data_IF_478845091528
#
_entry.id   IF_478845091528
#
_cell.length_a   1.000
_cell.length_b   1.000
_cell.length_c   1.000
_cell.angle_alpha   90.00
_cell.angle_beta   90.00
_cell.angle_gamma   90.00
#
_symmetry.space_group_name_H-M   'P 1'
#
loop_
_entity.id
_entity.type
_entity.pdbx_description
1 polymer ?
#
# COMPACT_ATOMS: atom_id res chain seq x y z
N UNK A 1 15.03 34.34 -27.44
CA UNK A 1 14.31 33.24 -27.91
C UNK A 1 14.51 31.55 -27.43
N UNK A 2 15.43 31.56 -27.03
CA UNK A 2 15.85 30.18 -26.03
C UNK A 2 15.27 29.93 -24.67
N UNK A 3 14.12 31.06 -24.10
CA UNK A 3 13.69 31.30 -22.57
C UNK A 3 12.32 30.21 -23.20
N UNK A 4 11.43 30.68 -24.68
CA UNK A 4 10.29 30.39 -24.77
C UNK A 4 10.13 28.85 -24.84
N UNK A 5 11.34 28.17 -25.33
CA UNK A 5 11.34 27.08 -25.96
C UNK A 5 11.67 25.84 -24.64
N UNK A 6 12.05 26.83 -23.56
CA UNK A 6 12.38 25.90 -21.93
C UNK A 6 11.13 25.73 -21.21
N UNK A 7 10.39 27.13 -21.67
CA UNK A 7 8.85 27.07 -20.58
C UNK A 7 7.77 25.82 -21.06
N UNK A 8 7.66 25.94 -23.04
CA UNK A 8 7.14 25.32 -23.71
C UNK A 8 7.57 23.63 -23.28
N UNK A 9 8.90 23.43 -23.36
CA UNK A 9 8.71 21.85 -22.50
C UNK A 9 8.39 21.43 -21.30
N UNK A 10 8.99 22.56 -20.80
CA UNK A 10 8.13 22.00 -19.10
C UNK A 10 6.77 21.73 -19.15
N UNK A 11 5.95 22.65 -19.93
CA UNK A 11 4.52 22.74 -19.89
C UNK A 11 4.55 21.06 -20.63
N UNK A 12 4.63 20.96 -21.47
CA UNK A 12 4.50 19.36 -22.60
C UNK A 12 4.81 18.15 -21.31
N UNK A 13 6.29 18.45 -20.60
CA UNK A 13 6.52 17.02 -19.10
C UNK A 13 5.26 17.09 -18.38
N UNK A 14 4.96 18.21 -17.91
CA UNK A 14 3.88 17.99 -16.97
C UNK A 14 2.54 17.67 -17.46
N UNK A 15 2.18 17.84 -18.86
CA UNK A 15 1.21 17.57 -19.38
C UNK A 15 1.13 15.89 -19.32
N UNK A 16 2.15 15.47 -20.28
CA UNK A 16 2.48 14.31 -20.38
C UNK A 16 2.50 13.16 -19.04
N UNK A 17 2.86 14.12 -18.14
CA UNK A 17 2.79 13.62 -16.64
C UNK A 17 1.98 12.73 -15.89
N UNK A 18 0.93 14.02 -15.95
CA UNK A 18 -0.48 14.23 -15.68
C UNK A 18 -1.46 13.44 -16.15
N UNK A 19 -0.76 12.89 -17.36
CA UNK A 19 -1.96 12.34 -18.30
C UNK A 19 -1.36 10.64 -18.27
N UNK A 20 -0.24 10.09 -17.53
CA UNK A 20 0.26 8.68 -17.33
C UNK A 20 -0.70 8.20 -16.22
N UNK A 21 -1.62 8.79 -15.35
CA UNK A 21 -2.23 8.61 -14.66
C UNK A 21 -1.82 8.40 -12.63
N UNK A 22 -2.02 7.76 -11.98
CA UNK A 22 -1.23 8.51 -10.52
C UNK A 22 -0.05 7.56 -10.63
N UNK A 23 0.75 8.58 -10.06
CA UNK A 23 2.11 8.75 -9.71
C UNK A 23 2.08 8.80 -8.32
N UNK A 24 2.35 7.66 -7.67
CA UNK A 24 2.40 7.72 -6.04
C UNK A 24 3.74 6.07 -5.58
N UNK A 25 4.33 6.14 -4.42
CA UNK A 25 5.12 5.27 -3.95
C UNK A 25 4.40 4.70 -2.79
N UNK A 26 4.73 3.52 -2.48
CA UNK A 26 4.37 2.98 -1.37
C UNK A 26 5.39 2.10 -0.57
N UNK A 27 5.50 2.14 0.63
CA UNK A 27 6.66 1.43 1.37
C UNK A 27 6.33 1.31 2.96
N UNK A 28 6.91 0.37 3.57
CA UNK A 28 7.11 -0.33 4.90
C UNK A 28 8.47 0.74 5.34
N UNK A 29 8.49 1.04 6.59
CA UNK A 29 9.25 1.42 7.46
C UNK A 29 10.73 -0.01 7.62
N UNK A 30 10.46 -0.89 7.54
CA UNK A 30 11.38 -2.04 7.29
C UNK A 30 10.77 -3.13 6.04
N UNK A 31 12.12 -4.11 5.70
CA UNK A 31 11.88 -4.83 5.52
C UNK A 31 11.69 -6.49 5.76
N UNK A 32 12.09 -6.34 7.52
CA UNK A 32 11.99 -7.38 8.13
C UNK A 32 11.64 -7.05 9.33
N UNK A 33 10.49 -8.07 10.23
CA UNK A 33 9.68 -7.75 11.60
C UNK A 33 9.68 -8.93 12.22
N UNK A 34 9.92 -9.17 13.01
CA UNK A 34 9.73 -9.93 14.01
C UNK A 34 8.19 -10.17 14.91
N UNK A 35 7.17 -10.76 15.27
CA UNK A 35 6.36 -10.99 15.93
C UNK A 35 5.92 -9.73 16.94
N UNK A 36 4.73 -9.50 17.01
CA UNK A 36 4.45 -8.59 17.80
C UNK A 36 4.59 -6.91 17.57
N UNK A 37 5.83 -6.73 16.39
CA UNK A 37 6.23 -5.09 15.81
C UNK A 37 4.95 -5.03 14.96
N UNK A 38 5.20 -3.72 14.64
CA UNK A 38 4.21 -2.93 14.39
C UNK A 38 4.30 -1.94 13.32
N UNK A 39 4.64 -2.47 12.01
CA UNK A 39 5.10 -1.91 10.57
C UNK A 39 4.61 -0.58 10.24
N UNK A 40 4.93 0.46 9.62
CA UNK A 40 4.61 1.63 8.86
C UNK A 40 4.14 1.39 7.93
N UNK A 41 2.74 1.49 7.07
CA UNK A 41 2.86 1.41 5.68
C UNK A 41 2.83 3.33 5.57
N UNK A 42 3.54 3.40 4.69
CA UNK A 42 3.78 4.86 4.06
C UNK A 42 3.09 4.87 2.55
N UNK A 43 2.44 6.10 2.33
CA UNK A 43 2.01 6.46 1.02
C UNK A 43 2.21 7.59 0.52
N UNK A 44 3.28 7.98 -0.78
CA UNK A 44 3.45 8.94 -1.29
C UNK A 44 2.83 9.47 -2.68
N UNK A 45 1.83 10.60 -2.43
CA UNK A 45 1.48 10.46 -3.88
C UNK A 45 2.76 11.70 -4.57
N UNK A 46 3.38 11.34 -5.54
CA UNK A 46 4.72 11.98 -6.17
C UNK A 46 3.66 12.67 -7.38
N UNK A 47 2.21 12.15 -7.69
CA UNK A 47 1.52 12.89 -8.77
C UNK A 47 1.39 14.01 -8.85
N UNK A 48 0.98 14.52 -10.07
CA UNK A 48 0.05 15.94 -10.43
C UNK A 48 -1.40 15.94 -9.65
N UNK A 49 -2.00 14.71 -10.01
CA UNK A 49 -3.42 14.63 -9.38
C UNK A 49 -3.41 14.14 -7.94
N UNK A 50 -4.29 14.11 -7.15
CA UNK A 50 -4.88 13.48 -6.27
C UNK A 50 -5.33 11.49 -6.32
N UNK A 51 -5.13 10.86 -4.92
CA UNK A 51 -5.09 9.54 -5.11
C UNK A 51 -6.02 9.30 -4.04
N UNK A 52 -7.10 8.32 -4.17
CA UNK A 52 -7.77 7.69 -3.12
C UNK A 52 -7.61 6.62 -2.70
N UNK A 53 -7.63 5.92 -1.57
CA UNK A 53 -7.61 4.57 -1.18
C UNK A 53 -8.86 4.52 -0.16
N UNK A 54 -8.93 3.22 0.92
CA UNK A 54 -9.37 2.74 1.84
C UNK A 54 -8.56 2.73 3.19
N UNK A 55 -9.17 2.41 4.17
CA UNK A 55 -8.21 2.07 5.16
C UNK A 55 -7.80 0.69 5.09
N UNK A 56 -8.22 -0.21 4.55
CA UNK A 56 -7.96 -2.16 4.38
C UNK A 56 -6.88 -2.19 3.17
N UNK A 57 -5.93 -3.14 3.80
CA UNK A 57 -5.15 -3.73 3.17
C UNK A 57 -5.38 -5.56 3.14
N UNK A 58 -4.80 -5.83 1.89
CA UNK A 58 -4.58 -7.32 2.10
C UNK A 58 -2.93 -8.09 2.19
N UNK A 59 -2.94 -8.91 2.85
CA UNK A 59 -1.70 -9.45 3.13
C UNK A 59 -1.50 -11.17 2.23
N UNK A 60 -0.52 -11.49 1.69
CA UNK A 60 -0.57 -12.47 1.07
C UNK A 60 0.90 -13.15 1.58
N UNK A 61 1.04 -14.47 1.81
CA UNK A 61 1.96 -15.31 2.33
C UNK A 61 3.11 -15.80 0.80
N UNK A 62 4.52 -16.02 0.85
CA UNK A 62 4.86 -16.97 -0.49
C UNK A 62 5.25 -18.14 0.36
N UNK A 63 3.83 -19.42 -0.43
CA UNK A 63 4.30 -20.39 -0.33
C UNK A 63 4.35 -21.22 -1.44
N UNK A 64 4.69 -22.46 -1.74
CA UNK A 64 4.85 -23.26 -2.84
C UNK A 64 5.24 -22.76 -4.28
N UNK A 65 5.73 -21.14 -4.53
CA UNK A 65 6.04 -21.21 -5.40
C UNK A 65 4.95 -19.68 -5.99
N UNK A 66 3.98 -19.75 -4.89
CA UNK A 66 2.59 -18.80 -5.07
C UNK A 66 2.28 -17.54 -4.05
N UNK A 67 1.49 -16.97 -4.45
CA UNK A 67 1.02 -15.73 -3.41
C UNK A 67 -0.19 -16.49 -2.60
N UNK A 68 -0.30 -16.66 -1.46
CA UNK A 68 -1.58 -16.99 -1.23
C UNK A 68 -2.17 -15.96 0.38
N UNK A 69 -3.20 -16.10 -0.14
CA UNK A 69 -4.16 -14.75 0.95
C UNK A 69 -3.76 -15.47 2.26
N UNK A 70 -3.47 -14.51 3.03
CA UNK A 70 -3.20 -14.81 4.38
C UNK A 70 -4.96 -14.34 5.17
N UNK A 71 -5.63 -14.71 5.69
CA UNK A 71 -7.03 -14.65 6.47
C UNK A 71 -6.29 -13.43 7.75
N UNK A 72 -6.83 -12.24 8.05
CA UNK A 72 -6.81 -11.70 8.63
C UNK A 72 -7.88 -11.39 9.70
N UNK A 73 -9.18 -11.76 9.54
CA UNK A 73 -10.06 -11.59 9.96
C UNK A 73 -10.28 -9.46 10.88
N UNK A 74 -9.94 -8.70 10.04
CA UNK A 74 -9.57 -7.30 10.18
C UNK A 74 -10.87 -6.73 9.60
N UNK A 75 -11.76 -6.24 10.27
CA UNK A 75 -12.86 -5.09 10.24
C UNK A 75 -12.05 -3.64 9.93
N UNK A 76 -12.29 -3.40 8.99
CA UNK A 76 -11.70 -1.76 8.58
C UNK A 76 -12.78 -0.62 8.63
N UNK A 77 -13.12 0.16 9.48
CA UNK A 77 -14.09 1.29 9.31
C UNK A 77 -14.15 1.85 7.59
N UNK A 78 -15.06 1.89 7.06
CA UNK A 78 -15.13 2.13 5.82
C UNK A 78 -14.73 3.92 5.28
N UNK A 79 -13.19 4.09 5.94
CA UNK A 79 -12.63 5.31 5.62
C UNK A 79 -12.22 5.77 4.45
N UNK A 80 -12.38 6.32 3.67
CA UNK A 80 -11.83 7.14 1.67
C UNK A 80 -11.13 8.07 2.69
N UNK A 81 -9.74 7.82 1.77
CA UNK A 81 -8.53 9.29 2.25
C UNK A 81 -8.21 9.51 0.94
N UNK A 82 -8.01 10.78 0.71
CA UNK A 82 -7.94 11.72 -0.59
C UNK A 82 -6.68 11.74 0.29
N UNK A 83 -5.56 11.81 -1.23
CA UNK A 83 -4.55 12.23 -0.70
C UNK A 83 -3.74 13.29 -1.68
N UNK A 84 -3.20 14.02 -1.31
CA UNK A 84 -3.40 15.34 -2.57
C UNK A 84 -2.08 14.98 -3.08
N UNK A 85 -1.27 15.73 -4.38
CA UNK A 85 -0.09 15.74 -4.85
C UNK A 85 0.87 16.36 -3.52
N UNK A 86 1.72 15.17 -3.48
CA UNK A 86 3.02 15.76 -3.23
C UNK A 86 2.68 15.19 -1.90
N UNK A 87 1.86 15.24 -0.95
CA UNK A 87 1.70 15.11 0.14
C UNK A 87 2.05 13.05 0.73
N UNK A 88 2.02 13.19 2.06
CA UNK A 88 2.34 11.45 2.24
C UNK A 88 0.56 11.06 3.46
N UNK A 89 0.73 9.68 3.70
CA UNK A 89 -0.45 9.44 4.32
C UNK A 89 0.75 8.13 4.73
N UNK A 90 0.26 7.73 6.71
CA UNK A 90 0.91 6.28 7.19
C UNK A 90 -0.03 5.92 7.74
N UNK A 91 -0.01 4.22 8.01
CA UNK A 91 -0.73 3.70 8.48
C UNK A 91 0.01 2.55 9.69
N UNK A 92 -0.38 2.19 10.27
CA UNK A 92 0.18 1.09 11.24
C UNK A 92 -0.35 0.34 10.89
N UNK A 93 0.37 -1.04 10.40
CA UNK A 93 0.00 -2.30 10.05
C UNK A 93 -0.05 -3.21 11.26
N UNK A 94 -1.26 -4.01 11.40
CA UNK A 94 -1.13 -5.24 12.12
C UNK A 94 -0.80 -6.94 11.61
N UNK A 95 0.36 -7.17 12.06
CA UNK A 95 0.80 -8.63 11.62
C UNK A 95 0.69 -9.51 12.20
N UNK A 96 -1.09 -10.16 12.25
CA UNK A 96 -1.47 -11.46 12.55
C UNK A 96 -2.53 -11.91 11.71
N UNK A 97 -2.75 -13.44 11.83
CA UNK A 97 -3.51 -13.86 10.58
C UNK A 97 -4.84 -14.84 11.72
N UNK A 98 -6.15 -14.74 11.28
CA UNK A 98 -7.33 -15.32 11.25
C UNK A 98 -6.74 -17.05 11.19
N UNK A 99 -7.03 -18.26 12.32
CA UNK A 99 -6.45 -19.47 11.64
C UNK A 99 -8.26 -20.07 10.79
N UNK A 100 -7.67 -20.47 9.91
CA UNK A 100 -9.01 -21.35 9.14
C UNK A 100 -9.89 -21.72 9.81
N UNK A 101 -10.09 -22.02 11.12
CA UNK A 101 -11.26 -23.08 11.63
C UNK A 101 -11.62 -21.98 13.10
N UNK A 102 -11.31 -20.71 13.02
CA UNK A 102 -11.74 -19.73 14.31
C UNK A 102 -13.10 -18.34 12.98
N UNK A 103 -13.62 -18.24 14.06
CA UNK A 103 -14.84 -17.01 13.51
C UNK A 103 -13.98 -15.63 13.94
N UNK A 104 -14.42 -14.46 13.21
CA UNK A 104 -13.94 -13.12 13.14
C UNK A 104 -14.07 -12.71 14.84
N UNK A 105 -13.43 -12.68 15.39
CA UNK A 105 -13.48 -12.07 17.31
C UNK A 105 -12.81 -11.10 17.61
N UNK A 106 -11.62 -10.56 18.64
CA UNK A 106 -11.27 -9.88 19.10
C UNK A 106 -9.58 -10.57 18.68
N UNK A 107 -9.39 -9.60 18.09
CA UNK A 107 -7.36 -9.57 17.00
C UNK A 107 -6.75 -9.48 18.12
N UNK A 108 -6.61 -8.79 19.18
CA UNK A 108 -5.64 -9.42 20.05
C UNK A 108 -5.37 -10.57 20.53
N UNK A 109 -6.16 -11.42 20.20
CA UNK A 109 -5.88 -12.79 20.34
C UNK A 109 -5.62 -13.44 19.10
N UNK A 110 -5.68 -12.99 18.06
CA UNK A 110 -4.75 -13.61 16.94
C UNK A 110 -3.73 -14.42 17.03
N UNK A 111 -3.06 -15.28 16.75
CA UNK A 111 -1.71 -15.19 16.64
C UNK A 111 -0.78 -14.37 15.50
N UNK A 112 0.27 -14.13 15.95
CA UNK A 112 1.00 -12.89 14.98
C UNK A 112 1.48 -14.16 13.72
N UNK A 113 1.65 -13.79 12.98
CA UNK A 113 2.39 -14.18 11.63
C UNK A 113 3.50 -15.08 11.89
N UNK A 114 3.40 -16.47 11.30
CA UNK A 114 4.44 -17.46 11.46
C UNK A 114 5.93 -16.83 10.53
N UNK A 115 6.84 -17.60 10.16
CA UNK A 115 8.30 -16.92 9.79
C UNK A 115 7.70 -17.78 8.18
N UNK A 116 8.47 -16.19 7.57
CA UNK A 116 7.92 -16.28 5.82
C UNK A 116 8.54 -15.20 5.18
N UNK A 117 7.85 -15.09 3.78
CA UNK A 117 7.98 -13.89 2.84
C UNK A 117 6.24 -13.42 2.84
N UNK A 118 6.00 -12.34 2.93
CA UNK A 118 4.76 -11.55 2.81
C UNK A 118 5.39 -10.56 2.31
N UNK A 119 3.79 -10.72 1.94
CA UNK A 119 3.36 -9.32 0.69
C UNK A 119 2.09 -8.35 1.02
N UNK A 120 2.38 -7.41 1.17
CA UNK A 120 1.30 -6.48 1.49
C UNK A 120 0.55 -5.61 0.28
N UNK A 121 -0.47 -6.12 0.33
CA UNK A 121 -1.51 -5.38 -0.90
C UNK A 121 -2.46 -3.92 -0.68
N UNK A 122 -2.44 -2.84 -1.00
CA UNK A 122 -3.36 -2.01 -1.38
C UNK A 122 -3.92 -1.08 -2.47
N UNK A 123 -5.17 -1.45 -2.55
CA UNK A 123 -5.77 -0.46 -4.02
C UNK A 123 -5.40 0.41 -3.95
N UNK A 124 -5.30 1.37 -4.61
CA UNK A 124 -5.33 2.94 -4.64
C UNK A 124 -5.54 3.20 -6.16
N UNK A 125 -6.57 4.17 -5.91
CA UNK A 125 -6.96 4.67 -7.26
C UNK A 125 -6.89 5.87 -7.58
N UNK A 126 -6.96 6.45 -9.18
CA UNK A 126 -6.41 8.33 -9.41
C UNK A 126 -7.29 8.05 -10.85
N UNK A 127 -7.33 9.67 -10.81
CA UNK A 127 -7.77 9.72 -12.41
C UNK A 127 -6.59 10.54 -13.51
N UNK A 128 -6.25 9.97 -14.64
CA UNK A 128 -7.28 9.70 -15.37
C UNK A 128 -7.24 7.78 -15.23
N UNK A 129 -6.31 7.02 -14.31
CA UNK A 129 -5.57 5.81 -14.99
C UNK A 129 -6.60 4.94 -14.14
N UNK A 130 -8.08 5.25 -13.15
CA UNK A 130 -8.70 4.26 -12.48
C UNK A 130 -7.68 3.79 -11.49
N UNK A 131 -8.06 2.78 -10.78
CA UNK A 131 -7.86 1.91 -9.63
C UNK A 131 -6.75 1.40 -9.87
N UNK A 132 -4.89 0.75 -9.00
CA UNK A 132 -4.21 -0.21 -9.64
C UNK A 132 -3.78 -0.81 -8.14
N UNK A 133 -3.39 -1.88 -7.82
CA UNK A 133 -2.76 -2.39 -6.74
C UNK A 133 -1.18 -1.85 -6.36
N UNK A 134 -1.11 -1.50 -5.43
CA UNK A 134 0.06 -1.25 -4.63
C UNK A 134 0.33 -2.58 -4.12
N UNK A 135 2.13 -2.98 -4.23
CA UNK A 135 2.13 -3.92 -3.07
C UNK A 135 3.94 -3.83 -2.73
N UNK A 136 3.88 -4.03 -1.45
CA UNK A 136 5.52 -4.32 -0.42
C UNK A 136 5.15 -5.52 0.06
N UNK A 137 6.82 -5.77 -0.25
CA UNK A 137 6.80 -7.16 0.58
C UNK A 137 8.21 -6.74 1.58
N UNK A 138 8.06 -8.16 2.66
CA UNK A 138 8.31 -8.12 3.92
C UNK A 138 8.69 -9.25 4.22
N UNK A 139 9.57 -9.46 5.10
CA UNK A 139 10.08 -10.79 5.74
C UNK A 139 10.06 -11.07 7.48
N UNK A 140 9.30 -12.09 8.08
CA UNK A 140 9.22 -12.58 9.36
C UNK A 140 10.07 -13.74 9.68
N UNK A 141 11.34 -13.23 10.32
CA UNK A 141 12.18 -14.10 10.59
C UNK A 141 12.20 -15.47 11.61
N UNK A 142 12.49 -16.77 11.66
CA UNK A 142 12.02 -17.60 12.01
C UNK A 142 12.64 -17.31 14.01
#
# INVERSE_FOLDING_TARGET
MMWKTGAALVLLTLLIWGLTGPHFYVELDRETYHPGEKPVLTIRNTGLTPIYFGQGYLLYRWENGTWVRVTQGLLFIAVLHELMPFHSWSQTITLKYLPENESVGDQRFYPDLPPGRYRLVKEICGRPGGCTNASVEFQVPP
#
